data_IF_887386172505
#
_entry.id   IF_887386172505
#
_cell.length_a   1.000
_cell.length_b   1.000
_cell.length_c   1.000
_cell.angle_alpha   90.00
_cell.angle_beta   90.00
_cell.angle_gamma   90.00
#
_symmetry.space_group_name_H-M   'P 1'
#
loop_
_entity.id
_entity.type
_entity.pdbx_description
1 polymer ?
#
# COMPACT_ATOMS: atom_id res chain seq x y z
N UNK A 1 11.18 -12.57 -5.36
CA UNK A 1 10.84 -10.79 -5.25
C UNK A 1 11.71 -10.09 -5.17
N UNK A 2 11.81 -9.34 -4.73
CA UNK A 2 12.61 -7.75 -5.02
C UNK A 2 12.12 -7.32 -3.48
N UNK A 3 13.69 -7.02 -2.84
CA UNK A 3 13.62 -6.58 -1.51
C UNK A 3 13.33 -4.81 -1.30
N UNK A 4 12.91 -4.19 -2.61
CA UNK A 4 12.28 -3.13 -2.63
C UNK A 4 11.53 -2.90 -4.10
N UNK A 5 10.94 -3.70 -2.98
CA UNK A 5 9.85 -3.95 -4.11
C UNK A 5 8.73 -2.91 -4.68
N UNK A 6 8.18 -2.63 -5.63
CA UNK A 6 7.32 -1.73 -6.35
C UNK A 6 7.29 -0.77 -6.27
N UNK A 7 9.08 -0.25 -5.92
CA UNK A 7 10.15 1.32 -5.93
C UNK A 7 9.39 2.09 -6.94
N UNK A 8 8.76 3.24 -6.33
CA UNK A 8 8.46 4.07 -7.51
C UNK A 8 9.85 4.82 -8.10
N UNK A 9 11.09 5.18 -7.51
CA UNK A 9 12.00 5.56 -7.48
C UNK A 9 12.61 4.73 -8.19
N UNK A 10 13.39 3.31 -7.33
CA UNK A 10 14.34 2.16 -7.59
C UNK A 10 14.32 1.14 -9.29
N UNK A 11 12.89 1.39 -9.09
CA UNK A 11 12.59 0.02 -10.48
C UNK A 11 13.17 1.06 -11.91
N UNK A 12 12.89 1.89 -12.23
CA UNK A 12 13.00 3.25 -13.40
C UNK A 12 14.28 3.16 -13.41
N UNK A 13 15.31 2.82 -12.84
CA UNK A 13 16.72 2.24 -12.86
C UNK A 13 17.49 1.15 -12.72
N UNK A 14 16.73 0.19 -12.23
CA UNK A 14 16.81 -0.99 -12.69
C UNK A 14 16.47 -1.46 -14.06
N UNK A 15 15.27 -1.19 -14.18
CA UNK A 15 14.85 -1.14 -15.53
C UNK A 15 15.58 -0.55 -16.55
N UNK A 16 16.18 0.80 -16.74
CA UNK A 16 17.29 1.51 -17.71
C UNK A 16 18.50 0.97 -17.71
N UNK A 17 18.95 0.00 -16.75
CA UNK A 17 20.41 -0.79 -16.37
C UNK A 17 20.14 -2.23 -17.37
N UNK A 18 19.09 -2.54 -17.32
CA UNK A 18 18.27 -3.88 -18.03
C UNK A 18 18.32 -3.40 -19.87
N UNK A 19 18.02 -2.64 -19.80
CA UNK A 19 17.57 -1.91 -21.29
C UNK A 19 18.57 -2.22 -22.21
N UNK A 20 19.82 -1.66 -21.16
CA UNK A 20 21.62 -1.17 -21.71
C UNK A 20 22.36 -2.70 -22.09
N UNK A 21 21.52 -3.83 -20.75
CA UNK A 21 22.44 -5.24 -20.86
C UNK A 21 21.56 -6.28 -22.08
N UNK A 22 20.09 -5.70 -22.21
CA UNK A 22 19.09 -6.60 -23.47
C UNK A 22 19.86 -6.15 -24.59
N UNK A 23 19.81 -4.71 -24.79
CA UNK A 23 19.95 -4.07 -26.45
C UNK A 23 21.70 -4.71 -26.66
N UNK A 24 22.55 -3.91 -25.69
CA UNK A 24 23.95 -3.94 -26.39
C UNK A 24 24.90 -5.18 -26.15
N UNK A 25 24.47 -5.88 -24.83
CA UNK A 25 25.19 -6.98 -24.38
C UNK A 25 25.44 -7.84 -25.84
N UNK A 26 27.01 -8.80 -25.95
CA UNK A 26 26.87 -9.64 -26.80
C UNK A 26 26.54 -11.05 -26.87
N UNK A 27 26.94 -11.08 -24.86
CA UNK A 27 26.42 -12.25 -24.39
C UNK A 27 25.17 -12.47 -24.65
N UNK A 28 24.94 -14.01 -25.63
CA UNK A 28 23.45 -14.16 -25.64
C UNK A 28 22.68 -14.18 -24.25
N UNK A 29 23.33 -14.91 -23.57
CA UNK A 29 22.98 -15.19 -21.91
C UNK A 29 22.60 -14.04 -21.13
N UNK A 30 23.51 -13.20 -21.30
CA UNK A 30 23.26 -11.60 -20.54
C UNK A 30 22.01 -11.10 -21.12
N UNK A 31 21.71 -11.11 -22.26
CA UNK A 31 20.81 -10.74 -23.32
C UNK A 31 19.35 -11.94 -22.52
N UNK A 32 19.42 -12.94 -22.39
CA UNK A 32 18.24 -13.17 -22.21
C UNK A 32 17.98 -13.57 -20.72
N UNK A 33 19.06 -13.26 -19.62
CA UNK A 33 18.68 -12.57 -17.89
C UNK A 33 17.77 -11.03 -18.32
N UNK A 34 19.07 -10.69 -18.79
CA UNK A 34 17.91 -9.09 -18.80
C UNK A 34 16.62 -9.30 -19.90
N UNK A 35 16.46 -9.99 -20.77
CA UNK A 35 14.93 -10.11 -20.88
C UNK A 35 14.03 -10.64 -19.91
N UNK A 36 14.61 -11.78 -18.93
CA UNK A 36 13.48 -12.04 -17.97
C UNK A 36 13.76 -11.36 -17.18
N UNK A 37 14.30 -10.39 -16.38
CA UNK A 37 14.38 -9.42 -15.98
C UNK A 37 13.57 -8.31 -15.66
N UNK A 38 13.26 -7.47 -17.13
CA UNK A 38 12.40 -6.98 -17.93
C UNK A 38 10.90 -6.89 -17.59
N UNK A 39 10.87 -8.54 -18.45
CA UNK A 39 9.46 -9.58 -17.97
C UNK A 39 9.11 -9.82 -16.52
N UNK A 40 10.13 -9.84 -15.97
CA UNK A 40 9.40 -9.67 -14.41
C UNK A 40 9.29 -8.69 -13.57
N UNK A 41 9.95 -6.99 -14.00
CA UNK A 41 9.81 -5.94 -13.47
C UNK A 41 8.39 -5.50 -14.07
N UNK A 42 8.36 -5.90 -15.05
CA UNK A 42 6.63 -4.74 -15.77
C UNK A 42 5.88 -5.88 -15.84
N UNK A 43 5.58 -7.72 -15.21
CA UNK A 43 4.51 -7.61 -14.95
C UNK A 43 4.22 -8.25 -13.54
N UNK A 44 5.27 -7.97 -12.91
CA UNK A 44 4.81 -7.82 -11.15
C UNK A 44 4.86 -6.30 -11.05
N UNK A 45 4.77 -5.29 -11.85
CA UNK A 45 4.06 -3.69 -11.72
C UNK A 45 2.68 -3.80 -12.44
N UNK A 46 2.55 -4.19 -13.58
CA UNK A 46 1.50 -4.19 -14.67
C UNK A 46 0.25 -4.44 -13.93
N UNK A 47 0.68 -5.51 -12.96
CA UNK A 47 -0.61 -6.71 -11.84
C UNK A 47 -1.22 -5.66 -10.26
N UNK A 48 -0.53 -4.60 -10.32
CA UNK A 48 -0.86 -3.37 -9.84
C UNK A 48 -1.04 -1.63 -10.17
N UNK A 49 -0.76 -1.45 -11.33
CA UNK A 49 -0.95 -0.34 -12.00
C UNK A 49 -2.52 -0.32 -12.23
N UNK A 50 -2.46 1.20 -11.77
CA UNK A 50 -3.74 1.56 -11.67
C UNK A 50 -3.15 2.97 -12.10
N UNK A 51 -3.89 3.55 -13.41
CA UNK A 51 -3.76 5.32 -14.16
C UNK A 51 -2.41 5.60 -14.01
N UNK A 52 -1.37 4.30 -14.45
CA UNK A 52 0.37 5.22 -14.37
C UNK A 52 0.66 4.60 -13.34
N UNK A 53 0.02 4.75 -12.06
CA UNK A 53 0.79 4.17 -10.99
C UNK A 53 0.65 2.91 -10.46
N UNK A 54 1.19 2.96 -9.33
CA UNK A 54 1.53 1.49 -8.74
C UNK A 54 0.74 1.51 -7.48
N UNK A 55 -0.37 0.78 -6.87
CA UNK A 55 -1.49 1.00 -6.19
C UNK A 55 -0.83 0.09 -4.81
N UNK A 56 -1.14 -0.29 -3.59
CA UNK A 56 -0.36 -0.77 -2.48
C UNK A 56 0.19 -0.77 -1.93
N UNK A 57 0.84 -1.59 -1.34
CA UNK A 57 1.97 -1.56 -0.49
C UNK A 57 3.04 -1.38 -1.59
N UNK A 58 4.11 -0.43 -1.03
CA UNK A 58 5.16 -0.03 -1.86
C UNK A 58 6.73 0.37 -0.49
N UNK A 59 7.86 -0.22 -1.28
CA UNK A 59 8.91 0.08 -0.66
C UNK A 59 9.18 1.44 -1.76
N UNK A 60 9.93 2.52 -1.32
CA UNK A 60 10.07 3.41 -1.71
C UNK A 60 9.13 4.43 -2.68
N UNK A 61 8.03 4.20 -2.33
CA UNK A 61 6.95 4.54 -3.24
C UNK A 61 6.15 5.58 -2.80
N UNK A 62 5.40 6.46 -3.04
CA UNK A 62 4.64 7.95 -2.44
C UNK A 62 3.55 7.88 -3.29
N UNK A 63 2.77 8.65 -2.65
CA UNK A 63 1.05 8.47 -3.48
C UNK A 63 0.98 9.62 -4.41
N UNK A 64 0.89 9.76 -5.76
CA UNK A 64 0.76 10.49 -6.89
C UNK A 64 0.83 12.08 -6.34
N UNK A 65 1.73 12.79 -7.03
CA UNK A 65 1.79 13.74 -6.76
C UNK A 65 1.44 14.60 -8.11
N UNK A 66 1.49 16.39 -8.26
CA UNK A 66 0.67 17.34 -9.30
C UNK A 66 1.57 16.55 -10.45
N UNK A 67 3.06 16.33 -10.27
CA UNK A 67 3.74 16.27 -11.42
C UNK A 67 4.09 15.06 -11.81
N UNK A 68 4.18 14.03 -12.99
CA UNK A 68 4.36 12.42 -13.17
C UNK A 68 5.83 12.09 -12.18
N UNK A 69 5.65 10.77 -11.83
CA UNK A 69 6.71 10.11 -11.02
C UNK A 69 7.60 9.54 -12.61
N UNK A 70 8.95 9.21 -12.09
CA UNK A 70 9.51 8.50 -13.23
C UNK A 70 9.19 6.96 -13.63
N UNK A 71 8.40 5.98 -12.19
CA UNK A 71 7.95 5.36 -12.63
C UNK A 71 6.70 5.39 -13.40
N UNK A 72 5.51 6.33 -13.54
CA UNK A 72 4.96 6.92 -14.27
C UNK A 72 4.86 7.63 -15.84
N UNK A 73 6.09 7.70 -15.83
CA UNK A 73 6.52 8.52 -17.36
C UNK A 73 7.62 7.20 -17.82
N UNK A 74 7.40 6.05 -17.22
CA UNK A 74 7.94 4.71 -17.95
C UNK A 74 6.66 3.99 -18.25
N UNK A 75 5.66 3.70 -17.25
CA UNK A 75 5.06 3.31 -17.75
C UNK A 75 3.68 3.85 -18.88
N UNK A 76 3.46 5.08 -18.85
CA UNK A 76 2.83 6.16 -20.10
C UNK A 76 3.62 5.66 -21.52
N UNK A 77 5.18 5.78 -21.58
CA UNK A 77 5.64 5.19 -22.96
C UNK A 77 5.43 4.36 -22.98
N UNK A 78 5.47 3.33 -22.20
CA UNK A 78 5.18 1.82 -22.56
C UNK A 78 3.48 1.37 -22.92
N UNK A 79 2.75 1.74 -22.24
CA UNK A 79 1.45 1.55 -22.42
C UNK A 79 0.29 2.47 -22.51
N UNK A 80 0.44 3.48 -22.72
CA UNK A 80 -0.63 4.43 -23.03
C UNK A 80 -1.50 4.56 -22.35
N UNK A 81 -1.79 4.19 -20.97
CA UNK A 81 -2.91 3.89 -19.96
C UNK A 81 -3.00 4.83 -18.81
N UNK A 82 -3.02 6.38 -19.04
CA UNK A 82 -3.23 6.87 -17.93
C UNK A 82 -3.93 8.19 -18.28
N UNK A 83 -4.52 8.89 -17.15
CA UNK A 83 -5.52 10.01 -17.45
C UNK A 83 -5.27 11.20 -17.33
N UNK A 84 -3.51 11.61 -16.67
CA UNK A 84 -2.72 12.84 -16.57
C UNK A 84 -2.39 13.10 -17.95
N UNK A 85 -2.38 14.25 -18.48
CA UNK A 85 -1.81 14.83 -19.90
C UNK A 85 -0.32 15.32 -19.59
N UNK A 86 0.22 13.87 -20.87
CA UNK A 86 1.73 13.39 -20.55
C UNK A 86 2.64 14.36 -21.94
N UNK A 87 1.79 15.63 -22.58
CA UNK A 87 2.22 16.03 -23.56
C UNK A 87 3.45 16.87 -23.02
N UNK A 88 3.98 17.20 -22.38
CA UNK A 88 5.33 18.17 -22.18
C UNK A 88 6.25 16.95 -21.09
N UNK A 89 5.98 15.90 -21.22
CA UNK A 89 6.30 14.83 -20.39
C UNK A 89 7.60 14.32 -21.44
N UNK A 90 8.58 14.24 -20.82
CA UNK A 90 9.50 13.52 -21.07
C UNK A 90 10.31 11.88 -20.45
N UNK A 91 10.17 11.01 -21.60
CA UNK A 91 11.08 9.92 -21.03
C UNK A 91 12.81 9.67 -21.17
N UNK A 92 13.31 8.73 -20.41
CA UNK A 92 14.39 8.65 -20.54
C UNK A 92 14.96 8.35 -21.91
N UNK A 93 16.27 8.22 -22.49
CA UNK A 93 16.74 7.89 -23.38
C UNK A 93 17.11 6.67 -23.83
N UNK A 94 17.22 5.86 -22.17
CA UNK A 94 17.23 4.52 -22.46
C UNK A 94 15.76 3.96 -22.90
N UNK A 95 14.61 4.30 -22.79
CA UNK A 95 12.99 4.28 -23.15
C UNK A 95 13.15 4.21 -24.21
N UNK A 96 13.50 5.69 -24.78
CA UNK A 96 13.11 6.11 -26.21
C UNK A 96 14.07 5.15 -27.12
N UNK A 97 14.95 4.73 -26.71
CA UNK A 97 16.13 3.77 -28.00
C UNK A 97 16.22 1.91 -27.83
N UNK A 98 15.28 1.88 -26.54
CA UNK A 98 15.51 0.66 -26.30
C UNK A 98 14.91 -0.58 -27.07
N UNK A 99 15.49 -1.42 -27.56
CA UNK A 99 14.26 -2.74 -28.87
C UNK A 99 13.46 -3.55 -27.70
N UNK A 100 13.46 -3.39 -26.54
CA UNK A 100 12.85 -4.57 -25.55
C UNK A 100 11.77 -3.68 -25.71
N UNK A 101 10.48 -4.95 -26.06
CA UNK A 101 8.93 -4.48 -25.91
C UNK A 101 8.28 -5.27 -24.58
N UNK A 102 7.53 -5.39 -23.84
CA UNK A 102 7.13 -6.13 -22.93
C UNK A 102 6.25 -7.33 -23.97
N UNK A 103 5.72 -8.25 -23.15
CA UNK A 103 4.79 -9.04 -23.83
C UNK A 103 3.96 -8.55 -23.83
N UNK A 104 3.28 -8.93 -24.98
CA UNK A 104 1.40 -8.32 -25.14
C UNK A 104 0.04 -8.42 -24.13
N UNK A 105 1.03 -10.11 -23.52
CA UNK A 105 0.16 -10.12 -22.12
C UNK A 105 0.32 -9.26 -21.29
N UNK A 106 1.64 -8.86 -20.75
CA UNK A 106 1.86 -7.99 -19.64
C UNK A 106 1.25 -6.82 -20.08
N UNK A 107 1.55 -6.17 -21.37
CA UNK A 107 0.74 -5.08 -22.29
C UNK A 107 -0.73 -5.09 -21.37
N UNK A 108 -1.08 -6.05 -22.13
CA UNK A 108 -3.34 -6.39 -21.52
C UNK A 108 -3.48 -6.09 -19.97
N UNK A 109 -2.60 -7.12 -19.13
CA UNK A 109 -2.36 -6.59 -17.68
C UNK A 109 -2.51 -5.14 -16.90
N UNK A 110 -1.49 -4.32 -17.88
CA UNK A 110 -0.90 -3.15 -17.50
C UNK A 110 -2.07 -2.27 -18.17
N UNK A 111 -2.58 -2.11 -19.25
CA UNK A 111 -4.00 -1.98 -19.47
C UNK A 111 -4.99 -1.96 -19.49
N UNK A 112 -5.21 -2.90 -18.41
CA UNK A 112 -6.50 -3.61 -17.66
C UNK A 112 -7.47 -4.21 -18.90
N UNK A 113 -6.73 -4.94 -20.28
CA UNK A 113 -7.87 -5.32 -20.89
C UNK A 113 -7.77 -7.08 -20.37
N UNK A 114 -7.91 -7.41 -19.39
CA UNK A 114 -8.01 -8.92 -18.73
C UNK A 114 -9.37 -8.54 -17.84
N UNK A 115 -10.04 -9.71 -17.58
CA UNK A 115 -11.24 -9.76 -16.71
C UNK A 115 -10.85 -9.07 -15.21
N UNK A 116 -11.97 -8.06 -14.98
CA UNK A 116 -12.00 -7.55 -13.42
C UNK A 116 -13.40 -7.82 -12.84
N UNK A 117 -13.53 -7.51 -11.46
CA UNK A 117 -12.31 -7.64 -10.87
C UNK A 117 -11.52 -9.01 -10.61
N UNK A 118 -10.37 -8.76 -9.89
CA UNK A 118 -8.89 -9.69 -9.56
C UNK A 118 -8.83 -9.38 -7.80
N UNK A 119 -8.01 -10.47 -7.50
CA UNK A 119 -6.93 -10.16 -6.20
C UNK A 119 -5.85 -11.12 -6.68
N UNK A 120 -4.64 -10.28 -5.75
CA UNK A 120 -3.37 -10.86 -5.59
C UNK A 120 -2.72 -10.94 -4.68
N UNK A 121 -2.29 -12.22 -4.02
CA UNK A 121 -1.29 -12.28 -2.75
C UNK A 121 -0.12 -12.73 -3.32
N UNK A 122 0.97 -11.58 -2.50
CA UNK A 122 2.42 -11.17 -2.63
C UNK A 122 3.08 -11.78 -1.28
N UNK A 123 4.22 -12.93 -1.24
CA UNK A 123 5.20 -12.81 -0.40
C UNK A 123 6.23 -12.23 -0.93
N UNK A 124 6.51 -10.92 -0.12
CA UNK A 124 7.77 -10.23 -0.61
C UNK A 124 8.74 -10.58 0.65
N UNK A 125 9.80 -10.77 0.20
CA UNK A 125 11.28 -10.91 0.90
C UNK A 125 11.70 -9.76 1.49
N UNK A 126 12.71 -10.07 2.44
CA UNK A 126 13.20 -9.03 3.07
C UNK A 126 14.18 -8.34 2.06
N UNK A 127 14.57 -7.12 2.45
CA UNK A 127 15.36 -6.06 1.76
C UNK A 127 16.55 -6.46 0.98
N UNK A 128 17.68 -7.55 1.84
CA UNK A 128 18.99 -8.01 1.03
C UNK A 128 18.21 -9.37 0.19
N UNK A 129 16.88 -9.68 0.45
CA UNK A 129 16.13 -11.25 0.10
C UNK A 129 17.21 -12.38 0.35
N UNK A 130 17.48 -12.19 1.58
CA UNK A 130 17.68 -13.42 2.42
C UNK A 130 16.48 -14.23 3.02
N UNK A 131 15.21 -13.36 3.52
CA UNK A 131 14.56 -14.39 3.86
C UNK A 131 13.40 -13.88 2.77
N UNK A 132 12.88 -15.01 2.79
CA UNK A 132 11.12 -15.47 1.48
C UNK A 132 10.04 -14.45 2.70
N UNK A 133 9.40 -14.59 2.23
CA UNK A 133 7.77 -13.83 2.70
C UNK A 133 7.75 -13.45 4.34
N UNK A 134 8.33 -12.24 4.64
CA UNK A 134 9.10 -11.68 5.33
C UNK A 134 7.59 -10.26 5.52
N UNK A 135 7.07 -10.10 4.02
CA UNK A 135 5.72 -9.29 4.28
C UNK A 135 5.13 -9.85 3.43
N UNK A 136 3.59 -9.91 3.93
CA UNK A 136 2.76 -10.21 2.95
C UNK A 136 1.61 -9.23 2.74
N UNK A 137 1.61 -9.79 1.49
CA UNK A 137 0.21 -8.48 0.65
C UNK A 137 -0.74 -9.11 0.15
N UNK A 138 -1.68 -8.17 0.27
CA UNK A 138 -3.26 -8.53 -0.56
C UNK A 138 -3.16 -7.68 -1.34
N UNK A 139 -3.93 -7.75 -2.62
CA UNK A 139 -3.93 -6.47 -3.28
C UNK A 139 -5.52 -6.75 -4.11
N UNK A 140 -6.41 -5.85 -4.37
CA UNK A 140 -7.46 -6.15 -4.75
C UNK A 140 -7.74 -5.16 -6.00
N UNK A 141 -8.13 -5.29 -7.28
CA UNK A 141 -8.19 -4.50 -8.75
C UNK A 141 -9.83 -4.39 -9.03
N UNK A 142 -10.38 -3.65 -8.97
CA UNK A 142 -11.52 -3.37 -9.53
C UNK A 142 -11.64 -2.68 -11.15
N UNK A 143 -12.65 -1.85 -10.99
CA UNK A 143 -13.03 -1.56 -12.74
C UNK A 143 -12.06 -0.12 -12.82
N UNK A 144 -12.36 0.68 -11.92
CA UNK A 144 -11.46 2.43 -11.47
C UNK A 144 -10.87 2.31 -10.12
N UNK A 145 -10.29 1.48 -9.59
CA UNK A 145 -9.51 1.76 -8.48
C UNK A 145 -8.52 0.23 -8.00
N UNK A 146 -7.62 0.35 -7.29
CA UNK A 146 -6.83 -0.36 -7.10
C UNK A 146 -6.47 -0.48 -5.24
N UNK A 147 -6.72 -1.04 -4.59
CA UNK A 147 -6.81 -1.32 -2.81
C UNK A 147 -5.41 -2.81 -2.71
N UNK A 148 -4.57 -2.28 -2.10
CA UNK A 148 -3.75 -3.25 -1.48
C UNK A 148 -2.94 -2.55 -0.24
N UNK A 149 -2.79 -3.95 0.17
CA UNK A 149 -2.19 -4.04 1.87
C UNK A 149 -0.88 -4.87 2.19
N UNK A 150 0.30 -4.17 2.53
CA UNK A 150 1.74 -4.91 2.97
C UNK A 150 1.09 -5.05 4.64
N UNK A 151 1.19 -6.22 5.42
CA UNK A 151 1.37 -6.79 6.64
C UNK A 151 3.01 -7.04 6.89
N UNK A 152 2.14 -5.61 7.91
CA UNK A 152 4.19 -5.52 8.35
C UNK A 152 4.60 -6.54 9.41
N UNK A 153 5.74 -7.29 9.05
CA UNK A 153 6.54 -7.88 10.18
C UNK A 153 7.77 -7.67 11.32
N UNK A 154 8.09 -5.96 10.77
CA UNK A 154 8.92 -5.30 11.14
C UNK A 154 8.74 -4.07 10.93
N UNK A 155 9.15 -3.33 11.90
CA UNK A 155 9.31 -1.54 11.63
C UNK A 155 10.72 -1.29 11.30
N UNK A 156 10.88 -1.33 9.68
CA UNK A 156 12.46 -1.19 8.87
C UNK A 156 12.16 -0.02 8.05
N UNK A 157 12.85 1.49 8.33
CA UNK A 157 12.65 2.55 7.36
C UNK A 157 11.50 3.28 7.31
N UNK A 158 10.82 3.19 8.47
CA UNK A 158 9.35 3.52 8.57
C UNK A 158 9.15 4.63 7.95
N UNK A 159 10.13 5.71 7.34
CA UNK A 159 9.79 6.71 6.26
C UNK A 159 10.20 6.24 4.60
N UNK A 160 10.07 4.76 4.51
CA UNK A 160 10.26 4.64 3.45
C UNK A 160 9.32 3.33 2.85
N UNK A 161 8.45 3.61 3.58
CA UNK A 161 7.67 2.11 3.04
C UNK A 161 5.99 2.57 3.32
N UNK A 162 4.90 2.47 2.40
CA UNK A 162 3.70 2.79 2.32
C UNK A 162 2.94 0.93 2.67
N UNK A 163 2.35 1.16 3.95
CA UNK A 163 1.45 -0.19 4.11
C UNK A 163 0.77 -0.60 2.99
N UNK A 164 -0.19 0.69 2.53
CA UNK A 164 -1.49 0.32 2.06
C UNK A 164 -1.37 2.08 1.30
N UNK A 165 -2.09 1.36 -0.17
CA UNK A 165 -2.88 2.67 -0.58
C UNK A 165 -4.17 2.08 -1.22
N UNK A 166 -5.18 2.58 -1.61
CA UNK A 166 -5.67 3.02 -2.78
C UNK A 166 -5.35 4.13 -4.01
N UNK A 167 -5.77 3.52 -4.86
CA UNK A 167 -5.43 4.55 -6.00
C UNK A 167 -6.50 4.25 -7.03
N UNK A 168 -6.89 5.45 -7.39
CA UNK A 168 -8.43 5.05 -8.13
C UNK A 168 -7.83 6.27 -9.47
N UNK A 169 -8.54 6.06 -10.39
CA UNK A 169 -8.18 6.74 -11.81
C UNK A 169 -8.95 8.23 -11.55
N UNK A 170 -8.27 9.04 -11.77
CA UNK A 170 -8.47 10.67 -12.13
C UNK A 170 -9.20 11.01 -13.25
N UNK A 171 -9.81 12.39 -13.40
CA UNK A 171 -9.83 12.74 -14.82
C UNK A 171 -8.35 13.64 -15.29
N UNK A 172 -7.93 14.18 -14.40
CA UNK A 172 -6.42 14.91 -14.55
C UNK A 172 -5.35 14.03 -14.23
N UNK A 173 -5.30 13.26 -13.58
CA UNK A 173 -4.26 12.04 -13.44
C UNK A 173 -4.96 11.51 -11.91
N UNK A 174 -3.70 10.14 -11.44
CA UNK A 174 -4.22 9.03 -10.63
C UNK A 174 -4.68 10.06 -9.07
N UNK A 175 -5.44 9.37 -8.52
CA UNK A 175 -5.99 9.68 -6.82
C UNK A 175 -5.78 8.76 -6.52
N UNK A 176 -4.72 9.28 -5.14
CA UNK A 176 -4.33 8.53 -4.23
C UNK A 176 -4.93 8.36 -2.48
N UNK A 177 -5.23 7.61 -1.97
CA UNK A 177 -5.30 8.04 -0.24
C UNK A 177 -4.33 6.48 0.08
N UNK A 178 -4.13 7.07 1.22
CA UNK A 178 -3.37 6.42 2.15
C UNK A 178 -3.19 6.67 3.72
N UNK A 179 -3.00 6.50 4.74
CA UNK A 179 -2.93 6.53 6.46
C UNK A 179 -2.51 5.98 7.17
N UNK A 180 -3.03 6.19 8.36
CA UNK A 180 -2.58 5.30 9.45
C UNK A 180 -2.27 6.20 11.06
N UNK A 181 -1.17 5.51 11.89
CA UNK A 181 -0.82 6.61 13.01
C UNK A 181 0.25 7.05 12.55
N UNK A 182 0.20 8.72 12.44
CA UNK A 182 1.26 9.66 11.84
C UNK A 182 2.67 9.42 12.58
N UNK A 183 3.01 8.46 13.03
CA UNK A 183 4.81 8.45 13.49
C UNK A 183 5.31 8.65 12.44
N UNK A 184 5.50 8.69 10.92
CA UNK A 184 6.25 8.87 10.01
C UNK A 184 5.75 9.32 8.99
N UNK A 185 4.26 9.91 9.19
CA UNK A 185 3.12 9.69 8.03
C UNK A 185 3.64 10.95 7.62
N UNK A 186 4.07 10.76 6.29
CA UNK A 186 3.76 11.75 5.00
C UNK A 186 2.79 11.18 4.25
N UNK A 187 3.28 11.32 2.71
CA UNK A 187 2.18 10.43 2.12
C UNK A 187 2.46 8.94 1.76
N UNK A 188 3.70 8.65 2.41
CA UNK A 188 4.34 7.38 2.63
C UNK A 188 4.48 7.34 4.47
N UNK A 189 4.84 5.85 4.79
CA UNK A 189 5.43 5.66 5.54
C UNK A 189 4.50 4.65 6.89
N UNK A 190 5.12 4.16 7.91
CA UNK A 190 4.43 2.81 8.19
C UNK A 190 4.38 3.28 9.95
N UNK A 191 3.65 2.68 11.24
CA UNK A 191 3.72 2.90 12.56
C UNK A 191 4.05 1.60 12.98
N UNK A 192 4.47 1.44 14.05
CA UNK A 192 3.97 0.27 15.29
C UNK A 192 2.82 0.34 15.26
N UNK A 193 2.11 1.11 15.66
CA UNK A 193 1.13 1.29 16.25
C UNK A 193 -0.42 1.11 15.58
N UNK A 194 -0.17 0.79 14.17
CA UNK A 194 -1.07 0.63 13.11
C UNK A 194 -0.82 -0.65 13.12
N UNK A 195 -2.16 -1.52 12.65
CA UNK A 195 -2.06 -2.81 12.01
C UNK A 195 -3.74 -2.66 11.14
N UNK A 196 -3.33 -3.14 10.08
CA UNK A 196 -4.82 -3.42 8.95
C UNK A 196 -5.15 -4.75 8.86
N UNK A 197 -6.36 -5.08 7.79
CA UNK A 197 -7.15 -6.23 7.52
C UNK A 197 -7.55 -5.80 6.16
N UNK A 198 -7.28 -6.31 4.83
CA UNK A 198 -7.68 -5.72 3.64
C UNK A 198 -8.39 -7.12 3.09
N UNK A 199 -9.25 -6.82 2.37
CA UNK A 199 -10.63 -7.65 1.44
C UNK A 199 -11.13 -7.20 0.56
N UNK A 200 -10.84 -7.37 -0.59
CA UNK A 200 -11.29 -6.69 -1.64
C UNK A 200 -11.52 -5.41 -1.88
N UNK A 201 -12.40 -4.63 -1.70
CA UNK A 201 -12.83 -2.99 -2.00
C UNK A 201 -12.41 -2.65 -0.59
N UNK A 202 -12.43 -3.48 0.86
CA UNK A 202 -12.67 -3.01 2.09
C UNK A 202 -11.15 -3.20 2.63
N UNK A 203 -10.89 -1.54 3.47
CA UNK A 203 -9.72 -2.03 4.91
C UNK A 203 -10.43 -1.77 5.60
N UNK A 204 -10.47 -2.62 6.85
CA UNK A 204 -10.67 -2.34 8.13
C UNK A 204 -8.80 -1.88 8.56
N UNK A 205 -8.24 -0.62 9.33
CA UNK A 205 -7.52 0.05 9.90
C UNK A 205 -7.64 0.32 11.74
N UNK A 206 -6.76 -0.37 12.32
CA UNK A 206 -6.56 0.55 14.03
C UNK A 206 -5.42 0.14 14.32
N UNK A 207 -5.16 1.68 15.34
CA UNK A 207 -4.18 1.88 15.66
C UNK A 207 -4.57 1.79 17.64
N UNK A 208 -3.87 1.66 17.83
CA UNK A 208 -3.99 1.23 19.67
C UNK A 208 -2.56 1.09 20.30
N UNK A 209 -2.46 1.61 21.79
CA UNK A 209 -1.24 1.43 22.57
C UNK A 209 -0.80 0.20 22.10
N UNK A 210 0.85 0.42 22.52
CA UNK A 210 1.22 -0.96 22.64
C UNK A 210 1.26 -1.65 23.86
N UNK A 211 1.23 -2.81 24.04
CA UNK A 211 1.54 -3.34 25.97
C UNK A 211 2.75 -4.79 25.44
N UNK A 212 3.67 -4.40 26.01
CA UNK A 212 4.98 -5.45 26.12
C UNK A 212 4.80 -5.68 27.48
N UNK A 213 5.07 -6.65 27.79
CA UNK A 213 5.22 -7.46 28.64
C UNK A 213 6.78 -7.23 29.33
N UNK A 214 7.07 -6.48 30.81
CA UNK A 214 8.41 -6.49 30.81
C UNK A 214 9.41 -7.68 30.79
N UNK A 215 8.80 -8.57 31.22
CA UNK A 215 8.79 -10.02 31.50
C UNK A 215 9.38 -11.37 30.02
N UNK A 216 9.08 -10.72 29.01
CA UNK A 216 9.13 -10.98 27.49
C UNK A 216 10.68 -10.91 26.70
N UNK A 217 10.96 -9.33 28.14
CA UNK A 217 12.65 -8.26 28.04
C UNK A 217 13.64 -9.62 27.68
N UNK A 218 13.84 -11.11 27.38
CA UNK A 218 15.08 -11.89 27.10
C UNK A 218 16.31 -10.74 26.41
N UNK A 219 16.84 -10.19 27.06
CA UNK A 219 18.14 -9.34 26.35
C UNK A 219 18.52 -9.32 25.45
N UNK A 220 17.89 -8.45 24.35
CA UNK A 220 18.31 -7.66 23.68
C UNK A 220 19.16 -6.71 23.88
N UNK A 221 20.57 -6.93 24.04
CA UNK A 221 21.22 -5.98 24.29
C UNK A 221 21.72 -5.57 22.45
N UNK A 222 20.88 -4.10 22.40
CA UNK A 222 21.51 -3.99 20.85
C UNK A 222 22.37 -3.37 21.19
N UNK A 223 23.79 -4.45 20.24
CA UNK A 223 25.18 -3.79 20.56
C UNK A 223 24.91 -1.94 20.01
N UNK A 224 25.86 -1.45 20.41
CA UNK A 224 25.64 -0.08 20.40
C UNK A 224 26.61 -0.33 18.64
N UNK A 225 26.95 -1.18 18.43
CA UNK A 225 27.45 -1.30 16.20
C UNK A 225 26.26 -2.09 16.39
N UNK A 226 25.31 -1.45 15.26
CA UNK A 226 24.60 -1.34 14.52
C UNK A 226 24.46 -2.87 13.89
N UNK A 227 24.39 -4.17 14.77
CA UNK A 227 24.28 -5.21 14.15
C UNK A 227 22.42 -5.61 13.83
N UNK A 228 22.24 -5.43 12.54
CA UNK A 228 20.79 -6.00 12.56
C UNK A 228 20.42 -6.89 12.87
N UNK A 229 19.54 -7.57 13.92
CA UNK A 229 19.41 -8.43 14.96
C UNK A 229 18.90 -9.88 13.43
N UNK A 230 18.64 -9.61 12.42
CA UNK A 230 18.50 -10.30 10.89
C UNK A 230 19.62 -10.72 10.40
N UNK A 231 20.63 -10.36 10.61
CA UNK A 231 21.95 -11.12 9.74
C UNK A 231 22.67 -12.15 10.91
N UNK A 232 21.52 -11.61 11.87
CA UNK A 232 21.89 -13.51 12.98
C UNK A 232 21.17 -14.63 12.21
N UNK A 233 22.20 -16.02 12.52
CA UNK A 233 21.38 -17.01 11.93
C UNK A 233 20.61 -17.53 12.51
N UNK A 234 19.28 -17.99 11.81
CA UNK A 234 17.92 -18.29 12.60
C UNK A 234 18.02 -18.94 14.29
N UNK A 235 19.04 -19.35 14.33
CA UNK A 235 18.96 -20.32 15.59
C UNK A 235 19.63 -18.90 16.83
N UNK A 236 19.93 -17.62 16.12
CA UNK A 236 19.99 -16.66 17.04
C UNK A 236 18.97 -15.61 16.90
N UNK A 237 17.85 -15.58 16.00
CA UNK A 237 16.83 -14.84 16.01
C UNK A 237 16.04 -14.94 17.13
N UNK A 238 15.26 -13.87 17.82
CA UNK A 238 14.33 -14.70 18.96
C UNK A 238 13.27 -14.73 18.27
N UNK A 239 12.59 -16.01 18.68
CA UNK A 239 11.46 -16.55 18.35
C UNK A 239 10.05 -15.89 18.68
N UNK A 240 10.19 -14.26 18.92
CA UNK A 240 9.41 -13.23 18.78
C UNK A 240 10.25 -11.79 18.30
N UNK A 241 10.63 -11.81 17.51
CA UNK A 241 11.35 -10.76 17.20
C UNK A 241 10.62 -9.68 16.57
N UNK A 242 9.32 -9.93 16.15
CA UNK A 242 8.75 -9.07 16.24
C UNK A 242 7.78 -8.09 17.08
N UNK A 243 7.39 -9.04 18.37
CA UNK A 243 7.13 -8.11 19.51
C UNK A 243 8.89 -7.16 20.30
N UNK A 244 9.79 -7.63 19.77
CA UNK A 244 11.19 -7.04 20.15
C UNK A 244 11.27 -5.52 19.24
N UNK A 245 10.83 -5.71 18.06
CA UNK A 245 11.28 -4.87 17.45
C UNK A 245 10.23 -3.43 17.69
N UNK A 246 8.56 -4.13 17.92
CA UNK A 246 7.61 -3.43 18.18
C UNK A 246 8.02 -2.38 19.70
N UNK A 247 8.59 -3.02 20.83
CA UNK A 247 8.93 -2.06 21.42
C UNK A 247 9.98 -1.35 21.31
N UNK A 248 10.89 -1.65 20.60
CA UNK A 248 12.04 -1.26 20.01
C UNK A 248 11.63 0.33 19.49
N UNK A 249 10.18 0.51 18.80
CA UNK A 249 9.93 1.24 18.33
C UNK A 249 8.43 1.90 18.70
N UNK A 250 7.57 1.63 19.15
CA UNK A 250 6.41 1.49 20.40
C UNK A 250 6.50 1.77 21.66
N UNK A 251 7.84 2.12 22.63
CA UNK A 251 7.83 2.29 23.55
C UNK A 251 7.44 3.76 24.14
N UNK A 252 6.90 4.71 23.14
CA UNK A 252 6.46 5.45 23.81
C UNK A 252 4.72 5.50 23.94
N UNK A 253 4.40 5.88 24.93
CA UNK A 253 3.16 5.63 24.96
C UNK A 253 1.94 6.87 23.95
N UNK A 254 0.61 7.20 23.21
CA UNK A 254 -0.01 7.61 22.77
C UNK A 254 -0.43 8.67 23.24
N UNK A 255 -0.25 10.14 23.07
CA UNK A 255 -1.01 10.99 23.60
C UNK A 255 -2.36 11.99 22.75
N UNK A 256 -3.45 11.95 23.99
CA UNK A 256 -4.06 12.60 23.44
C UNK A 256 -4.11 13.88 22.49
N UNK A 257 -4.93 13.73 21.31
CA UNK A 257 -4.68 14.59 20.49
C UNK A 257 -5.52 15.95 20.66
N UNK A 258 -5.67 17.10 19.77
CA UNK A 258 -6.58 18.12 19.79
C UNK A 258 -7.24 18.90 18.92
N UNK A 259 -8.23 19.32 17.94
CA UNK A 259 -7.81 20.11 16.83
C UNK A 259 -7.51 21.25 16.78
N UNK A 260 -6.60 21.05 15.79
CA UNK A 260 -5.60 22.99 16.29
C UNK A 260 -6.84 23.67 15.46
N UNK A 261 -6.02 25.04 16.16
CA UNK A 261 -6.87 26.11 15.31
C UNK A 261 -6.65 26.67 14.29
N UNK A 262 -7.57 25.82 12.99
CA UNK A 262 -7.15 26.05 11.73
C UNK A 262 -6.52 27.33 11.37
N UNK A 263 -7.26 28.80 11.70
CA UNK A 263 -6.72 29.70 11.67
C UNK A 263 -5.36 30.55 12.16
N UNK A 264 -4.45 29.72 12.91
CA UNK A 264 -3.14 29.64 13.87
C UNK A 264 -2.43 28.32 12.60
N UNK A 265 -1.20 29.43 12.03
CA UNK A 265 -0.40 28.77 11.63
C UNK A 265 0.27 27.93 12.81
N UNK A 266 0.95 28.74 13.87
CA UNK A 266 1.43 28.04 15.06
C UNK A 266 0.95 27.35 15.35
N UNK A 267 -0.37 27.05 15.44
CA UNK A 267 -1.41 25.98 16.05
C UNK A 267 -1.04 24.50 15.09
N UNK A 268 -1.15 25.18 13.59
CA UNK A 268 -0.99 24.03 12.91
C UNK A 268 0.30 23.22 12.96
N UNK A 269 1.39 23.81 12.35
CA UNK A 269 2.79 23.96 13.08
C UNK A 269 3.10 22.94 14.50
N UNK A 270 2.76 23.25 15.61
CA UNK A 270 2.21 22.54 16.71
C UNK A 270 1.71 21.30 16.81
N UNK A 271 0.71 20.89 15.81
CA UNK A 271 -0.24 20.21 15.85
C UNK A 271 0.93 18.92 14.79
N UNK A 272 1.53 19.44 14.24
CA UNK A 272 2.18 18.63 12.86
C UNK A 272 4.00 18.07 14.02
N UNK A 273 3.94 18.87 14.43
CA UNK A 273 5.45 18.55 15.49
C UNK A 273 4.91 17.23 16.86
N UNK A 274 3.42 17.58 17.10
CA UNK A 274 3.38 16.51 17.57
C UNK A 274 2.47 15.51 17.45
N UNK A 275 2.53 14.75 16.33
CA UNK A 275 1.88 14.11 15.76
C UNK A 275 2.28 12.66 15.60
N UNK A 276 3.88 12.67 16.06
CA UNK A 276 4.48 11.72 15.93
C UNK A 276 3.76 10.37 17.17
N UNK A 277 3.59 10.77 18.63
CA UNK A 277 2.91 9.83 18.98
C UNK A 277 1.74 10.41 19.52
N UNK A 278 0.38 10.67 18.62
CA UNK A 278 -0.93 11.26 18.74
C UNK A 278 -1.66 10.12 18.13
N UNK A 279 -2.60 9.48 19.48
CA UNK A 279 -3.50 8.53 19.68
C UNK A 279 -4.45 9.20 18.81
N UNK A 280 -4.43 8.90 17.63
CA UNK A 280 -5.43 9.41 16.53
C UNK A 280 -4.36 8.33 15.29
N UNK A 281 -5.91 7.78 14.39
CA UNK A 281 -5.50 7.39 13.08
C UNK A 281 -6.20 8.71 11.69
N UNK A 282 -4.61 8.51 10.98
CA UNK A 282 -5.37 9.93 10.07
C UNK A 282 -5.45 9.43 8.55
N UNK A 283 -6.21 9.41 7.69
CA UNK A 283 -6.23 9.10 6.42
C UNK A 283 -5.81 10.65 5.26
N UNK A 284 -5.25 10.13 4.37
CA UNK A 284 -5.46 11.56 3.52
C UNK A 284 -5.88 11.07 2.28
N UNK A 285 -6.87 12.41 2.27
CA UNK A 285 -7.92 12.37 0.92
C UNK A 285 -7.34 13.59 -0.49
N UNK A 286 -7.74 12.64 -1.18
CA UNK A 286 -6.80 14.05 -2.22
C UNK A 286 -8.04 14.92 -2.27
N UNK A 287 -7.67 16.64 -2.58
CA UNK A 287 -8.35 17.22 -2.68
C UNK A 287 -9.10 17.67 -3.97
N UNK A 288 -8.19 17.11 -5.18
CA UNK A 288 -9.06 16.62 -5.99
C UNK A 288 -10.26 15.69 -6.92
N UNK A 289 -10.48 14.85 -5.13
CA UNK A 289 -11.54 14.35 -5.43
C UNK A 289 -12.50 14.79 -4.95
N UNK A 290 -12.68 16.38 -4.96
CA UNK A 290 -13.90 17.71 -4.73
C UNK A 290 -14.23 17.85 -3.34
N UNK A 291 -15.06 18.25 -3.20
CA UNK A 291 -15.71 18.75 -1.86
C UNK A 291 -15.98 17.06 -0.76
N UNK A 292 -15.90 16.68 0.39
CA UNK A 292 -16.37 15.44 1.06
C UNK A 292 -17.46 15.79 1.71
N UNK A 293 -18.56 14.81 1.71
CA UNK A 293 -19.71 14.44 1.94
C UNK A 293 -19.61 13.97 3.23
N UNK A 294 -19.90 14.47 4.26
CA UNK A 294 -19.83 14.44 5.68
C UNK A 294 -21.40 14.42 6.23
N UNK A 295 -21.40 13.09 6.43
CA UNK A 295 -22.56 12.10 7.32
C UNK A 295 -22.56 12.19 8.85
N UNK A 296 -23.18 11.41 9.31
CA UNK A 296 -23.38 10.70 10.64
C UNK A 296 -21.86 9.69 10.99
N UNK A 297 -22.41 8.85 10.25
CA UNK A 297 -21.64 7.79 10.24
C UNK A 297 -20.38 7.12 8.84
N UNK A 298 -20.67 8.51 8.03
CA UNK A 298 -19.74 7.74 6.48
C UNK A 298 -19.26 9.23 6.74
N UNK A 299 -18.07 9.54 5.82
CA UNK A 299 -17.06 10.70 5.19
C UNK A 299 -17.40 9.80 3.45
N UNK A 300 -17.46 10.46 2.76
CA UNK A 300 -17.60 9.88 1.20
C UNK A 300 -17.09 10.94 0.78
N UNK A 301 -15.85 10.70 -0.13
CA UNK A 301 -15.26 11.18 -1.06
C UNK A 301 -15.77 10.74 -2.64
N UNK A 302 -15.56 11.39 -4.32
CA UNK A 302 -15.76 11.33 -5.04
C UNK A 302 -14.19 11.20 -6.07
N UNK A 303 -13.70 10.12 -6.07
CA UNK A 303 -12.71 10.19 -6.83
C UNK A 303 -12.95 9.46 -8.52
N UNK A 304 -13.47 10.57 -9.43
CA UNK A 304 -13.95 10.31 -10.74
C UNK A 304 -15.13 8.87 -10.76
N UNK A 305 -14.96 7.36 -11.40
CA UNK A 305 -15.41 6.74 -11.20
C UNK A 305 -15.51 5.80 -10.15
N UNK A 306 -14.88 6.47 -8.87
CA UNK A 306 -14.79 5.26 -7.94
C UNK A 306 -15.05 6.28 -6.52
N UNK A 307 -16.24 5.65 -5.89
CA UNK A 307 -16.55 6.00 -4.28
C UNK A 307 -15.67 5.44 -3.31
N UNK A 308 -15.02 6.51 -2.56
CA UNK A 308 -13.95 5.83 -1.55
C UNK A 308 -14.74 6.62 0.31
N UNK A 309 -16.07 5.30 0.96
CA UNK A 309 -16.21 5.89 1.78
C UNK A 309 -15.81 5.18 3.01
N UNK A 310 -15.68 6.09 4.10
CA UNK A 310 -14.70 6.12 5.33
C UNK A 310 -15.98 6.10 6.63
N UNK A 311 -15.61 5.14 7.30
CA UNK A 311 -16.66 5.38 8.69
C UNK A 311 -15.39 4.84 9.96
N UNK A 312 -15.33 6.14 10.75
CA UNK A 312 -13.95 6.63 11.90
C UNK A 312 -14.37 5.39 12.89
N UNK A 313 -13.46 4.72 13.62
CA UNK A 313 -13.64 3.72 14.53
C UNK A 313 -12.68 4.70 15.41
N UNK A 314 -13.08 5.08 16.66
CA UNK A 314 -12.40 6.06 17.68
C UNK A 314 -13.99 7.04 18.58
N UNK A 315 -13.05 7.98 19.38
CA UNK A 315 -14.16 8.31 20.45
C UNK A 315 -14.64 9.74 19.65
N UNK A 316 -13.63 10.08 18.36
CA UNK A 316 -14.53 11.35 17.35
C UNK A 316 -13.56 11.29 16.11
N UNK A 317 -13.97 12.64 15.29
CA UNK A 317 -13.21 12.71 13.94
C UNK A 317 -13.30 14.22 13.64
N UNK A 318 -11.89 14.85 13.33
CA UNK A 318 -12.48 16.06 12.59
C UNK A 318 -11.31 15.87 11.23
N UNK A 319 -11.73 17.01 10.35
CA UNK A 319 -11.14 17.27 9.29
C UNK A 319 -10.32 18.22 8.99
N UNK A 320 -8.77 18.26 8.78
CA UNK A 320 -7.94 19.19 8.60
C UNK A 320 -7.98 19.71 7.04
N UNK A 321 -8.50 20.96 6.73
CA UNK A 321 -8.52 22.00 5.46
C UNK A 321 -8.02 23.12 6.09
N UNK A 322 -7.31 23.87 5.05
CA UNK A 322 -6.70 25.13 5.10
C UNK A 322 -7.32 25.66 4.10
N UNK A 323 -6.97 27.12 3.97
CA UNK A 323 -7.05 27.74 2.55
C UNK A 323 -5.45 28.42 2.06
N UNK A 324 -5.42 28.64 1.00
CA UNK A 324 -4.10 29.36 0.41
C UNK A 324 -3.46 30.47 0.97
N UNK A 325 -3.84 31.30 2.12
CA UNK A 325 -3.75 31.90 2.83
C UNK A 325 -2.67 31.73 4.08
N UNK A 326 -3.75 30.63 4.75
CA UNK A 326 -2.72 29.83 6.17
C UNK A 326 -1.76 28.88 5.20
N UNK A 327 -2.01 28.27 4.27
CA UNK A 327 -1.38 27.58 3.40
C UNK A 327 0.69 27.86 3.77
N UNK A 328 0.66 29.29 3.55
CA UNK A 328 1.92 29.89 3.17
C UNK A 328 2.44 30.27 4.28
N UNK A 329 1.90 30.34 5.19
CA UNK A 329 2.28 30.93 6.91
C UNK A 329 2.77 29.11 7.44
N UNK A 330 2.52 27.91 7.13
CA UNK A 330 3.12 26.93 7.10
C UNK A 330 4.82 26.42 6.82
N UNK A 331 5.78 26.56 7.83
CA UNK A 331 7.12 26.45 7.69
C UNK A 331 7.50 24.86 7.29
N UNK A 332 6.82 23.88 7.80
CA UNK A 332 7.59 22.75 7.38
C UNK A 332 7.01 22.18 6.25
N UNK A 333 7.58 22.32 4.99
CA UNK A 333 7.94 22.06 3.54
C UNK A 333 6.68 20.79 3.54
N UNK A 334 6.71 19.74 4.31
CA UNK A 334 6.30 18.69 3.83
C UNK A 334 5.25 18.51 4.49
N UNK A 335 4.71 19.00 5.65
CA UNK A 335 3.22 19.28 5.89
C UNK A 335 2.59 20.34 5.09
N UNK A 336 3.18 21.68 4.33
CA UNK A 336 2.90 22.42 3.47
C UNK A 336 1.86 21.49 2.21
N UNK A 337 3.16 20.49 1.68
CA UNK A 337 2.78 19.89 0.42
C UNK A 337 1.74 18.95 0.74
N UNK A 338 1.89 18.11 2.08
CA UNK A 338 0.23 17.61 2.43
C UNK A 338 -1.07 18.35 2.06
N UNK A 339 -0.60 19.51 3.18
CA UNK A 339 -2.06 20.15 3.58
C UNK A 339 -2.73 20.78 1.59
N UNK A 340 -1.69 21.31 1.08
CA UNK A 340 -2.08 21.37 -0.22
C UNK A 340 -2.66 20.45 -1.14
N UNK A 341 -2.62 19.25 -1.11
CA UNK A 341 -2.64 18.23 -2.10
C UNK A 341 -3.76 17.30 -1.45
N UNK A 342 -3.94 17.58 -0.03
CA UNK A 342 -5.35 16.38 0.47
C UNK A 342 -5.81 17.42 1.66
N UNK A 343 -6.98 16.78 1.82
CA UNK A 343 -7.67 16.80 3.04
C UNK A 343 -7.35 15.99 4.43
N UNK A 344 -6.83 15.99 5.12
CA UNK A 344 -6.31 14.90 6.69
C UNK A 344 -7.34 14.84 7.28
N UNK A 345 -8.34 13.69 7.21
CA UNK A 345 -9.16 13.23 8.12
C UNK A 345 -8.30 12.84 9.19
N UNK A 346 -8.27 13.14 10.52
CA UNK A 346 -8.14 12.67 11.43
C UNK A 346 -8.92 12.05 12.93
N UNK A 347 -8.68 10.75 13.22
CA UNK A 347 -9.93 9.98 13.98
C UNK A 347 -9.00 10.00 15.30
N UNK A 348 -9.85 10.92 16.44
CA UNK A 348 -8.98 10.57 17.75
C UNK A 348 -9.23 9.15 18.71
N UNK A 349 -8.48 9.20 19.61
CA UNK A 349 -8.83 7.74 20.52
C UNK A 349 -7.47 7.05 20.53
N UNK A 350 -7.69 6.70 22.29
CA UNK A 350 -6.48 5.65 22.59
C UNK A 350 -6.80 4.38 21.46
N UNK A 351 -7.57 4.11 20.91
CA UNK A 351 -8.41 2.96 19.77
C UNK A 351 -9.00 4.12 19.06
N UNK A 352 -8.20 4.24 17.30
CA UNK A 352 -8.68 4.83 16.93
C UNK A 352 -8.22 4.26 15.23
N UNK A 353 -9.10 4.64 14.45
CA UNK A 353 -9.09 3.91 12.88
C UNK A 353 -10.00 4.57 12.26
N UNK A 354 -10.00 3.41 11.28
CA UNK A 354 -11.16 3.42 10.22
C UNK A 354 -11.59 2.07 9.64
N UNK A 355 -12.50 2.43 8.84
CA UNK A 355 -13.33 1.25 7.92
C UNK A 355 -13.01 2.14 6.70
N UNK A 356 -12.09 1.48 5.49
CA UNK A 356 -12.49 2.30 3.94
C UNK A 356 -13.04 1.63 3.02
N UNK A 357 -13.95 1.86 2.33
CA UNK A 357 -14.77 1.10 1.71
C UNK A 357 -14.15 1.71 -0.03
N UNK A 358 -13.92 1.06 -0.81
CA UNK A 358 -13.77 1.52 -2.30
C UNK A 358 -15.39 0.84 -2.81
N UNK A 359 -15.65 1.39 -3.74
CA UNK A 359 -16.67 1.17 -4.88
C UNK A 359 -16.92 1.76 -5.95
N UNK A 360 -17.67 1.21 -7.00
CA UNK A 360 -17.73 1.68 -8.21
C UNK A 360 -19.03 2.74 -8.41
N UNK A 361 -18.55 3.92 -9.31
CA UNK A 361 -19.69 4.76 -9.24
C UNK A 361 -20.68 3.64 -10.03
N UNK A 362 -20.30 3.17 -11.38
CA UNK A 362 -21.28 2.31 -11.63
C UNK A 362 -22.67 1.69 -11.03
N UNK A 363 -22.17 1.00 -10.24
CA UNK A 363 -22.90 0.12 -9.22
C UNK A 363 -23.95 1.04 -7.93
N UNK A 364 -23.34 2.27 -7.74
CA UNK A 364 -24.06 3.41 -7.45
C UNK A 364 -23.91 4.39 -7.75
N UNK A 365 -25.29 4.89 -8.55
CA UNK A 365 -24.33 5.56 -9.35
C UNK A 365 -24.84 7.63 -8.75
N UNK A 366 -25.49 7.56 -7.49
CA UNK A 366 -25.45 8.55 -6.73
C UNK A 366 -24.92 8.68 -5.58
N UNK A 367 -24.33 9.53 -4.57
CA UNK A 367 -24.09 9.44 -3.17
C UNK A 367 -25.13 9.08 -2.20
N UNK A 368 -25.94 9.36 -2.32
CA UNK A 368 -27.49 8.82 -1.94
C UNK A 368 -27.90 7.53 -1.66
N UNK A 369 -27.11 6.78 -3.12
CA UNK A 369 -27.69 5.40 -3.15
C UNK A 369 -26.23 4.62 -2.94
N UNK A 370 -25.12 4.98 -2.64
CA UNK A 370 -24.36 4.58 -2.06
C UNK A 370 -24.55 4.48 -0.24
N UNK A 371 -25.02 5.84 0.29
CA UNK A 371 -25.19 5.97 1.67
C UNK A 371 -26.74 5.08 2.21
N UNK A 372 -27.12 4.72 1.33
CA UNK A 372 -28.39 3.69 1.06
C UNK A 372 -27.95 2.09 1.84
N UNK A 373 -26.92 1.74 0.42
CA UNK A 373 -26.34 0.52 0.58
C UNK A 373 -25.23 0.32 1.58
N UNK A 374 -24.45 1.46 2.16
CA UNK A 374 -23.50 1.44 2.93
C UNK A 374 -24.56 1.08 4.81
N UNK A 375 -25.70 1.53 4.70
CA UNK A 375 -26.60 1.85 5.68
C UNK A 375 -27.13 0.28 5.71
N UNK A 376 -27.76 -0.12 4.67
CA UNK A 376 -28.32 -1.11 4.73
C UNK A 376 -27.40 -2.65 4.51
N UNK A 377 -26.28 -2.90 4.09
CA UNK A 377 -25.22 -3.82 3.68
C UNK A 377 -24.42 -3.95 4.65
N UNK A 378 -23.97 -2.60 5.40
CA UNK A 378 -22.86 -2.66 5.90
C UNK A 378 -23.14 -2.93 7.87
N UNK A 379 -21.98 -2.92 8.32
CA UNK A 379 -22.34 -3.28 9.88
C UNK A 379 -20.84 -3.36 10.93
N UNK A 380 -20.56 -2.37 11.13
CA UNK A 380 -19.73 -2.05 12.40
C UNK A 380 -19.76 -2.64 13.67
N UNK A 381 -19.24 -3.63 14.13
CA UNK A 381 -19.36 -3.81 15.12
C UNK A 381 -17.73 -3.78 16.27
N UNK A 382 -18.20 -2.33 17.27
CA UNK A 382 -17.19 -2.15 17.87
C UNK A 382 -17.38 -2.72 19.60
N UNK A 383 -18.68 -3.37 19.92
CA UNK A 383 -18.91 -3.61 21.34
C UNK A 383 -17.63 -4.48 22.16
N UNK A 384 -16.53 -4.89 21.66
CA UNK A 384 -15.35 -5.79 22.12
C UNK A 384 -14.07 -4.50 21.85
N UNK A 385 -14.30 -3.59 21.33
CA UNK A 385 -12.79 -2.80 21.02
C UNK A 385 -12.42 -2.39 22.09
N UNK A 386 -13.07 -1.52 23.07
CA UNK A 386 -12.37 -1.35 24.39
C UNK A 386 -11.31 -2.69 25.34
N UNK A 387 -12.61 -3.55 25.45
CA UNK A 387 -12.14 -4.47 26.43
C UNK A 387 -11.50 -5.51 25.77
N UNK A 388 -10.87 -5.61 24.60
CA UNK A 388 -10.50 -6.90 23.83
C UNK A 388 -9.42 -6.46 23.11
N UNK A 389 -9.62 -5.38 22.21
CA UNK A 389 -9.06 -4.77 21.39
C UNK A 389 -9.79 -5.53 20.06
N UNK A 390 -10.80 -6.01 20.26
CA UNK A 390 -11.82 -6.54 18.88
C UNK A 390 -12.86 -5.53 17.88
N UNK A 391 -12.68 -6.05 16.99
CA UNK A 391 -13.60 -5.30 16.00
C UNK A 391 -13.94 -6.39 15.15
N UNK A 392 -15.25 -6.14 14.65
CA UNK A 392 -15.85 -7.05 13.23
C UNK A 392 -16.66 -5.80 12.22
N UNK A 393 -16.52 -6.14 10.76
CA UNK A 393 -17.21 -5.51 9.66
C UNK A 393 -17.73 -6.49 8.62
N UNK A 394 -18.94 -5.83 8.35
CA UNK A 394 -19.62 -6.96 7.25
C UNK A 394 -19.09 -5.47 5.86
N UNK A 395 -18.88 -6.33 4.88
CA UNK A 395 -18.52 -5.19 3.86
C UNK A 395 -19.53 -4.70 2.68
N UNK A 396 -19.02 -4.11 1.93
CA UNK A 396 -20.33 -4.09 0.93
C UNK A 396 -20.43 -5.14 -0.21
N UNK A 397 -19.17 -5.61 0.05
CA UNK A 397 -18.79 -7.04 -0.99
C UNK A 397 -19.40 -8.56 0.10
N UNK A 398 -19.89 -7.82 1.29
CA UNK A 398 -20.73 -9.12 2.17
C UNK A 398 -19.36 -9.92 2.60
N UNK A 399 -18.20 -9.35 3.12
CA UNK A 399 -17.05 -10.36 3.71
C UNK A 399 -17.46 -9.73 4.80
N UNK A 400 -17.51 -10.85 6.07
CA UNK A 400 -17.19 -10.76 7.19
C UNK A 400 -15.69 -10.97 7.82
N UNK A 401 -15.18 -9.71 7.74
CA UNK A 401 -13.93 -8.89 8.05
C UNK A 401 -13.81 -8.76 9.71
N UNK A 402 -13.15 -10.07 10.85
CA UNK A 402 -13.01 -9.60 12.07
C UNK A 402 -11.44 -9.47 12.20
N UNK A 403 -11.41 -8.52 13.02
CA UNK A 403 -9.86 -8.00 13.61
C UNK A 403 -9.56 -8.19 14.74
N UNK A 404 -8.70 -8.61 15.61
CA UNK A 404 -8.58 -8.67 17.27
C UNK A 404 -6.68 -7.98 16.68
N UNK A 405 -6.73 -6.77 17.20
CA UNK A 405 -5.18 -5.98 17.09
C UNK A 405 -4.63 -6.60 18.18
N UNK A 406 -3.09 -6.68 17.95
CA UNK A 406 -2.06 -7.30 19.22
C UNK A 406 -1.48 -6.40 19.59
N UNK A 407 -1.45 -6.14 20.70
CA UNK A 407 -0.61 -4.59 21.15
C UNK A 407 0.72 -5.36 21.73
N UNK A 408 1.52 -6.36 21.46
CA UNK A 408 2.37 -6.96 21.27
C UNK A 408 3.61 -7.07 19.80
N UNK A 409 2.30 -7.50 19.09
CA UNK A 409 2.31 -7.62 17.88
C UNK A 409 2.12 -6.32 16.79
N UNK A 410 3.05 -6.60 15.45
CA UNK A 410 2.73 -5.76 14.29
C UNK A 410 1.49 -5.87 13.30
N UNK A 411 1.20 -7.43 13.74
CA UNK A 411 0.33 -7.87 12.42
C UNK A 411 -1.01 -8.01 13.61
N UNK A 412 -2.40 -8.02 13.05
CA UNK A 412 -3.80 -8.05 13.75
C UNK A 412 -3.75 -9.35 13.54
N UNK A 413 -3.98 -10.75 14.29
CA UNK A 413 -5.09 -11.96 14.03
C UNK A 413 -6.13 -11.30 13.69
N UNK A 414 -6.96 -11.64 12.42
CA UNK A 414 -7.74 -11.84 12.07
C UNK A 414 -8.49 -12.99 11.12
N UNK A 415 -9.76 -12.68 10.79
CA UNK A 415 -10.36 -13.79 9.87
C UNK A 415 -11.05 -12.63 8.44
N UNK A 416 -11.36 -13.64 7.77
CA UNK A 416 -12.32 -13.09 6.85
C UNK A 416 -13.35 -14.13 6.71
N UNK A 417 -14.63 -14.39 6.38
CA UNK A 417 -15.21 -15.39 6.77
C UNK A 417 -15.22 -16.11 7.29
N UNK A 418 -15.14 -16.10 8.62
CA UNK A 418 -14.53 -17.55 9.25
C UNK A 418 -13.04 -17.80 8.83
N UNK A 419 -12.62 -17.55 8.03
CA UNK A 419 -10.97 -18.21 7.62
C UNK A 419 -10.04 -17.40 8.53
N UNK A 420 -8.88 -17.97 8.94
CA UNK A 420 -7.84 -16.72 9.60
C UNK A 420 -6.71 -16.51 8.70
N UNK A 421 -6.46 -15.42 8.63
CA UNK A 421 -5.51 -15.21 8.10
C UNK A 421 -4.34 -15.60 8.16
N UNK A 422 -3.44 -16.83 7.20
CA UNK A 422 -2.44 -17.20 7.79
C UNK A 422 -1.18 -17.07 7.20
N UNK A 423 -0.51 -16.27 7.95
CA UNK A 423 0.70 -14.90 7.33
C UNK A 423 1.73 -16.00 6.74
N UNK A 424 1.99 -17.50 7.64
CA UNK A 424 3.11 -18.06 7.49
C UNK A 424 2.74 -19.29 6.24
N UNK A 425 1.82 -19.50 5.25
CA UNK A 425 1.37 -19.73 4.33
C UNK A 425 0.73 -18.89 3.79
N UNK A 426 1.34 -17.43 3.48
CA UNK A 426 0.76 -16.60 2.70
C UNK A 426 0.76 -17.20 1.19
N UNK A 427 -0.35 -17.13 0.05
CA UNK A 427 -0.25 -17.05 -0.96
C UNK A 427 0.24 -18.60 -1.93
N UNK A 428 0.59 -19.66 -0.50
CA UNK A 428 0.73 -21.12 -0.49
C UNK A 428 2.00 -20.63 -1.23
N UNK A 429 2.84 -19.84 -0.37
CA UNK A 429 4.16 -19.85 -0.63
C UNK A 429 4.43 -19.31 -1.81
N UNK A 430 3.60 -19.10 -2.90
CA UNK A 430 3.90 -18.48 -4.36
C UNK A 430 4.79 -16.51 -3.92
N UNK A 431 5.47 -16.48 -4.75
CA UNK A 431 6.14 -15.03 -4.59
C UNK A 431 4.89 -14.18 -5.19
N UNK A 432 4.09 -14.66 -5.89
CA UNK A 432 2.84 -13.57 -6.61
C UNK A 432 1.94 -15.26 -6.96
N UNK A 433 0.43 -15.01 -6.32
CA UNK A 433 -0.17 -15.40 -6.41
C UNK A 433 -1.32 -14.96 -7.09
N UNK A 434 -1.86 -14.60 -8.46
CA UNK A 434 -3.29 -14.15 -8.76
C UNK A 434 -3.45 -14.85 -10.06
N UNK A 435 -4.58 -14.34 -10.91
CA UNK A 435 -5.22 -15.19 -12.40
C UNK A 435 -4.09 -15.03 -13.60
N UNK A 436 -3.50 -13.53 -13.18
CA UNK A 436 -2.70 -13.13 -14.41
C UNK A 436 -1.31 -13.04 -14.22
N UNK A 437 -0.69 -13.47 -12.63
CA UNK A 437 0.89 -13.59 -12.91
C UNK A 437 0.75 -14.83 -11.68
N UNK A 438 1.91 -15.78 -11.74
CA UNK A 438 2.00 -16.62 -10.47
C UNK A 438 3.23 -16.78 -11.30
N UNK A 439 4.14 -16.86 -9.01
CA UNK A 439 5.26 -16.94 -9.38
C UNK A 439 5.54 -17.85 -8.22
N UNK A 440 6.01 -19.21 -8.54
CA UNK A 440 6.55 -20.36 -7.50
C UNK A 440 7.43 -21.44 -8.25
N UNK A 441 8.17 -21.95 -6.99
CA UNK A 441 8.90 -23.27 -7.56
C UNK A 441 10.24 -22.51 -8.37
N UNK A 442 10.30 -21.54 -8.96
CA UNK A 442 11.27 -20.92 -10.09
C UNK A 442 10.88 -21.16 -11.52
N UNK A 443 9.28 -20.75 -11.55
CA UNK A 443 8.94 -20.70 -12.60
C UNK A 443 8.10 -19.52 -12.28
N UNK A 444 7.76 -18.88 -13.32
CA UNK A 444 6.82 -17.40 -13.51
C UNK A 444 5.85 -17.92 -14.93
N UNK A 445 4.99 -17.38 -14.23
CA UNK A 445 3.39 -17.97 -15.14
C UNK A 445 2.55 -16.82 -15.56
N UNK A 446 2.54 -16.05 -16.73
CA UNK A 446 1.89 -14.98 -17.28
C UNK A 446 0.65 -14.95 -18.01
N UNK A 447 -0.37 -15.12 -17.87
CA UNK A 447 -1.79 -15.14 -18.32
C UNK A 447 -2.75 -13.98 -18.51
N UNK A 448 -3.42 -13.71 -19.62
CA UNK A 448 -4.78 -12.90 -19.60
C UNK A 448 -5.84 -13.28 -19.33
N UNK A 449 -5.81 -14.75 -18.45
CA UNK A 449 -7.12 -15.42 -18.02
C UNK A 449 -7.40 -16.57 -20.47
N UNK A 450 -6.88 -15.75 -21.19
CA UNK A 450 -7.22 -16.69 -22.44
C UNK A 450 -5.65 -17.22 -22.98
N UNK A 451 -4.75 -16.22 -22.99
CA UNK A 451 -3.31 -17.20 -23.14
C UNK A 451 -2.67 -16.90 -22.26
N UNK A 452 -1.58 -17.53 -22.40
CA UNK A 452 -0.19 -17.92 -21.57
C UNK A 452 1.02 -17.77 -21.49
N UNK A 453 1.98 -17.73 -20.96
CA UNK A 453 3.68 -18.48 -20.87
C UNK A 453 3.72 -18.74 -19.79
N UNK A 454 4.96 -19.36 -19.45
CA UNK A 454 5.94 -19.91 -18.69
C UNK A 454 7.39 -19.35 -18.65
N UNK A 455 8.23 -19.40 -17.95
CA UNK A 455 9.52 -18.99 -18.10
C UNK A 455 10.19 -19.85 -16.45
N UNK A 456 11.15 -20.48 -16.68
CA UNK A 456 11.71 -21.24 -15.93
C UNK A 456 12.68 -21.35 -16.13
N UNK A 457 13.82 -22.05 -15.62
CA UNK A 457 15.45 -21.81 -15.38
C UNK A 457 16.10 -23.08 -16.00
N UNK A 458 16.95 -23.16 -16.78
CA UNK A 458 17.46 -24.47 -17.47
C UNK A 458 19.18 -23.93 -17.33
N UNK A 459 19.60 -24.82 -16.52
CA UNK A 459 21.34 -24.67 -16.48
C UNK A 459 21.39 -23.19 -16.82
N UNK A 460 20.73 -22.45 -15.67
CA UNK A 460 21.23 -20.90 -15.19
C UNK A 460 20.51 -20.19 -16.25
N UNK A 461 19.81 -20.60 -17.20
CA UNK A 461 19.24 -19.94 -18.72
C UNK A 461 17.23 -19.69 -18.49
N UNK A 462 16.82 -18.96 -18.79
CA UNK A 462 15.71 -19.08 -19.12
C UNK A 462 14.93 -19.39 -19.89
N UNK A 463 13.91 -20.35 -20.01
CA UNK A 463 13.23 -20.92 -21.10
C UNK A 463 11.63 -20.55 -21.21
N UNK A 464 11.80 -19.89 -22.21
CA UNK A 464 9.79 -20.10 -22.01
C UNK A 464 9.20 -20.27 -23.02
N UNK A 465 8.02 -21.03 -22.31
CA UNK A 465 7.11 -22.12 -22.88
C UNK A 465 5.91 -21.04 -22.86
N UNK A 466 4.63 -21.55 -24.42
CA UNK A 466 3.72 -21.45 -23.72
C UNK A 466 2.64 -21.97 -22.69
N UNK A 467 1.44 -21.71 -22.32
CA UNK A 467 0.96 -22.05 -21.46
C UNK A 467 0.16 -23.16 -22.39
N UNK A 468 -0.62 -23.89 -22.21
CA UNK A 468 -1.35 -24.98 -22.61
C UNK A 468 -3.01 -24.46 -22.61
#
# INVERSE_FOLDING_TARGET
GNGEYDSQIYYPYSIEGFFNLYDFSKNTESKALAKFMLDYYFAAAALKVVDGQIAGGMKRGYLPGDEADKMEKLFWGFFDNISRDMSEEATSVHHATTTYRPNELITRIARQEVPIPYEAHICRPFYHMDRFNAFQESFYRSESFGLGNVYMSIVDNPNQQMVWSLIAEGEDGPLGFTGGQPWALTTSGHSPYTQTVHSKGTLLLLSAPSQVAAEESTRFEVNPRRINPWHLPDSAQVERFEYANRRKYASEPLQEIQKPDMASAASLQAFWDNKKFSAASWLLIPRASGPLAVGDQWIIARANNTWVAVQPVGEGFFIIEVDAGQLEEVKDKRWRSILQGYYVLVVKGQQSGYVLEGAEVADFPSQAALEEALLSQTRLDRSQLEKTLRLSYRSLAGDLIEMAYQPAGLKAMARINGNPLDFDNWAGSAVYESPYLKIKGGRMEVSDGKQGYSVHFERGQPVYQPLK
#
